data_IF_398960402899
#
_entry.id   IF_398960402899
#
_cell.length_a   1.000
_cell.length_b   1.000
_cell.length_c   1.000
_cell.angle_alpha   90.00
_cell.angle_beta   90.00
_cell.angle_gamma   90.00
#
_symmetry.space_group_name_H-M   'P 1'
#
loop_
_entity.id
_entity.type
_entity.pdbx_description
1 polymer ?
#
# COMPACT_ATOMS: atom_id res chain seq x y z
N UNK A 1 -45.17 19.81 29.77
CA UNK A 1 -44.31 19.07 29.32
C UNK A 1 -43.83 18.66 28.15
N UNK A 2 -42.48 19.27 28.30
CA UNK A 2 -41.95 19.13 26.94
C UNK A 2 -41.36 17.68 26.22
N UNK A 3 -41.85 17.88 24.78
CA UNK A 3 -40.75 16.66 24.39
C UNK A 3 -41.01 16.75 22.81
N UNK A 4 -40.28 17.78 22.13
CA UNK A 4 -40.07 18.24 21.06
C UNK A 4 -38.90 17.22 20.28
N UNK A 5 -39.09 16.39 19.05
CA UNK A 5 -38.38 16.15 18.28
C UNK A 5 -37.15 16.66 18.28
N UNK A 6 -36.11 15.62 18.15
CA UNK A 6 -34.76 15.56 18.02
C UNK A 6 -34.76 13.91 17.28
N UNK A 7 -35.13 14.38 16.14
CA UNK A 7 -34.88 13.03 14.44
C UNK A 7 -33.54 13.52 14.73
N UNK A 8 -32.57 12.57 14.45
CA UNK A 8 -31.17 12.80 14.36
C UNK A 8 -30.73 13.03 12.68
N UNK A 9 -31.03 13.89 12.41
CA UNK A 9 -30.47 14.07 10.98
C UNK A 9 -28.38 13.80 11.45
N UNK A 10 -28.10 12.59 11.13
CA UNK A 10 -26.78 12.04 11.11
C UNK A 10 -26.52 12.50 9.37
N UNK A 11 -26.22 13.59 8.94
CA UNK A 11 -25.24 14.43 8.23
C UNK A 11 -24.23 13.42 8.17
N UNK A 12 -24.43 12.33 7.14
CA UNK A 12 -23.03 11.28 6.74
C UNK A 12 -21.59 12.09 6.34
N UNK A 13 -20.99 12.82 7.26
CA UNK A 13 -20.29 13.30 7.34
C UNK A 13 -19.80 12.74 5.58
N UNK A 14 -19.40 13.20 4.48
CA UNK A 14 -18.24 12.69 3.15
C UNK A 14 -16.84 12.39 3.80
N UNK A 15 -16.62 11.41 3.87
CA UNK A 15 -15.22 10.81 3.80
C UNK A 15 -14.41 11.30 3.03
N UNK A 16 -14.31 12.28 3.65
CA UNK A 16 -13.03 13.03 2.48
C UNK A 16 -11.50 11.95 2.49
N UNK A 17 -11.60 10.76 1.25
CA UNK A 17 -10.73 10.26 0.99
C UNK A 17 -9.46 11.01 0.22
N UNK A 18 -9.06 12.10 0.61
CA UNK A 18 -8.51 13.15 0.41
C UNK A 18 -6.56 12.85 0.56
N UNK A 19 -5.85 12.56 0.11
CA UNK A 19 -4.16 12.62 0.48
C UNK A 19 -3.67 12.26 1.50
N UNK A 20 -4.01 10.39 1.88
CA UNK A 20 -2.98 10.49 2.88
C UNK A 20 -1.59 9.84 2.28
N UNK A 21 -0.21 9.47 2.82
CA UNK A 21 0.82 8.65 2.37
C UNK A 21 1.10 7.85 1.27
N UNK A 22 -0.21 7.22 1.93
CA UNK A 22 -0.65 6.36 0.35
C UNK A 22 -0.74 6.27 -0.78
N UNK A 23 -1.72 8.10 -0.82
CA UNK A 23 -1.78 8.20 -2.30
C UNK A 23 -0.71 8.41 -2.93
N UNK A 24 0.64 8.84 -2.76
CA UNK A 24 1.71 8.79 -3.38
C UNK A 24 2.21 7.69 -4.07
N UNK A 25 1.44 6.45 -3.33
CA UNK A 25 2.34 4.85 -4.27
C UNK A 25 1.60 4.56 -5.37
N UNK A 26 1.89 5.71 -6.39
CA UNK A 26 1.28 5.19 -7.73
C UNK A 26 2.00 3.97 -8.22
N UNK A 27 2.89 4.12 -8.21
CA UNK A 27 4.19 3.06 -9.36
C UNK A 27 4.18 1.30 -8.48
N UNK A 28 5.01 0.71 -9.44
CA UNK A 28 6.03 -0.54 -8.76
C UNK A 28 6.76 0.04 -8.19
N UNK A 29 7.62 1.07 -8.36
CA UNK A 29 9.01 1.66 -8.25
C UNK A 29 8.34 2.18 -6.56
N UNK A 30 7.70 2.87 -6.44
CA UNK A 30 7.18 3.55 -5.18
C UNK A 30 6.64 2.57 -4.38
N UNK A 31 5.78 1.27 -4.22
CA UNK A 31 5.60 0.42 -3.54
C UNK A 31 6.93 -0.37 -3.51
N UNK A 32 7.78 -0.76 -4.20
CA UNK A 32 9.04 -1.37 -3.59
C UNK A 32 9.97 -0.46 -2.92
N UNK A 33 10.01 1.09 -3.53
CA UNK A 33 11.21 2.35 -2.49
C UNK A 33 10.46 1.91 -0.72
N UNK A 34 9.02 1.78 -0.91
CA UNK A 34 8.18 2.36 0.51
C UNK A 34 8.55 1.01 1.14
N UNK A 35 8.39 -0.18 0.50
CA UNK A 35 8.57 -1.76 0.88
C UNK A 35 9.83 -2.06 1.63
N UNK A 36 10.90 -1.32 1.01
CA UNK A 36 12.31 -2.27 1.23
C UNK A 36 12.74 -0.70 2.57
N UNK A 37 11.80 0.15 2.61
CA UNK A 37 12.48 0.97 3.61
C UNK A 37 11.77 0.66 4.90
N UNK A 38 10.32 0.44 5.03
CA UNK A 38 9.72 -0.21 6.10
C UNK A 38 10.78 -1.52 6.79
N UNK A 39 10.57 -2.39 5.84
CA UNK A 39 12.16 -3.50 6.10
C UNK A 39 12.68 -3.37 6.64
N UNK A 40 14.17 -2.70 5.63
CA UNK A 40 15.15 -2.24 6.58
C UNK A 40 15.09 -1.37 8.13
N UNK A 41 13.84 -0.81 8.14
CA UNK A 41 13.78 -0.08 9.64
C UNK A 41 13.03 -1.06 10.64
N UNK A 42 12.65 -2.15 10.30
CA UNK A 42 11.82 -2.96 11.20
C UNK A 42 12.67 -4.41 11.32
N UNK A 43 13.55 -4.40 10.47
CA UNK A 43 14.77 -5.67 10.14
C UNK A 43 13.50 -6.94 10.41
N UNK A 44 13.23 -6.82 9.30
CA UNK A 44 12.13 -8.10 9.18
C UNK A 44 13.06 -9.92 8.48
N UNK A 45 12.04 -10.59 9.24
CA UNK A 45 12.73 -11.77 8.50
C UNK A 45 12.21 -12.02 7.64
N UNK A 46 13.16 -12.17 6.57
CA UNK A 46 13.06 -12.79 5.34
C UNK A 46 13.13 -14.50 4.47
N UNK A 47 11.78 -14.72 3.83
CA UNK A 47 11.84 -16.14 3.87
C UNK A 47 11.99 -16.31 3.12
N UNK A 48 12.39 -18.21 2.42
CA UNK A 48 12.77 -18.97 1.41
C UNK A 48 14.21 -18.81 0.98
N UNK A 49 15.02 -18.40 1.77
CA UNK A 49 16.60 -18.02 1.40
C UNK A 49 17.08 -16.76 0.48
N UNK A 50 16.26 -15.64 1.46
CA UNK A 50 16.62 -14.43 0.15
C UNK A 50 17.31 -14.23 1.72
N UNK A 51 18.07 -13.14 1.96
CA UNK A 51 19.33 -12.53 2.35
C UNK A 51 18.47 -10.92 2.56
N UNK A 52 18.24 -10.09 1.36
CA UNK A 52 18.14 -8.78 1.57
C UNK A 52 16.68 -8.56 1.05
N UNK A 53 16.17 -7.15 2.22
CA UNK A 53 15.09 -6.68 2.00
C UNK A 53 14.72 -6.45 0.35
N UNK A 54 15.66 -5.80 -0.30
CA UNK A 54 15.05 -5.89 -1.64
C UNK A 54 14.09 -6.76 -2.01
N UNK A 55 14.76 -7.79 -2.27
CA UNK A 55 14.34 -9.07 -2.86
C UNK A 55 13.35 -9.62 -2.22
N UNK A 56 13.25 -9.79 -0.97
CA UNK A 56 12.04 -10.15 -0.52
C UNK A 56 10.71 -8.94 -1.10
N UNK A 57 11.16 -7.59 -0.84
CA UNK A 57 9.89 -6.60 -1.05
C UNK A 57 9.57 -6.94 -2.81
N UNK A 58 10.69 -7.15 -3.72
CA UNK A 58 10.52 -7.05 -5.31
C UNK A 58 9.84 -8.52 -5.28
N UNK A 59 10.08 -9.29 -4.46
CA UNK A 59 9.39 -11.03 -4.73
C UNK A 59 7.80 -10.75 -4.02
N UNK A 60 7.20 -9.90 -2.67
CA UNK A 60 5.87 -9.80 -2.30
C UNK A 60 5.28 -8.76 -3.43
N UNK A 61 5.57 -7.80 -4.08
CA UNK A 61 5.20 -6.82 -4.61
C UNK A 61 4.53 -7.65 -5.75
N UNK A 62 5.87 -8.00 -6.57
CA UNK A 62 5.72 -8.74 -7.81
C UNK A 62 4.41 -10.42 -7.69
N UNK A 63 4.41 -10.95 -6.77
CA UNK A 63 3.61 -12.04 -6.40
C UNK A 63 1.84 -11.09 -6.10
N UNK A 64 1.76 -9.85 -5.60
CA UNK A 64 0.69 -9.62 -5.19
C UNK A 64 -0.21 -8.86 -6.48
N UNK A 65 0.69 -8.82 -7.21
CA UNK A 65 0.24 -8.39 -8.63
C UNK A 65 0.32 -9.10 -9.59
N UNK A 66 0.42 -9.93 -9.21
CA UNK A 66 0.18 -11.75 -10.33
C UNK A 66 1.17 -11.27 -11.39
N UNK A 67 2.91 -10.69 -11.13
CA UNK A 67 3.76 -10.57 -12.01
C UNK A 67 4.73 -11.74 -11.98
N UNK A 68 5.29 -12.30 -13.43
CA UNK A 68 6.59 -12.74 -13.32
C UNK A 68 7.51 -11.92 -12.11
N UNK A 69 7.67 -13.42 -11.76
CA UNK A 69 8.51 -13.04 -10.30
C UNK A 69 10.12 -13.15 -10.62
N UNK A 70 10.88 -13.18 -11.87
CA UNK A 70 12.10 -13.26 -11.56
C UNK A 70 12.45 -11.93 -12.95
N UNK A 71 11.53 -10.86 -12.92
CA UNK A 71 11.48 -9.73 -13.83
C UNK A 71 11.11 -8.46 -13.87
N UNK A 72 11.43 -7.91 -12.78
CA UNK A 72 11.00 -6.44 -12.02
C UNK A 72 10.78 -5.66 -13.11
N UNK A 73 12.01 -5.32 -13.88
CA UNK A 73 12.36 -3.95 -14.38
C UNK A 73 11.42 -3.28 -15.52
N UNK A 74 10.48 -4.23 -16.11
CA UNK A 74 9.81 -3.24 -17.03
C UNK A 74 8.67 -2.82 -16.29
N UNK A 75 8.42 -3.29 -15.06
CA UNK A 75 7.21 -3.32 -14.33
C UNK A 75 7.35 -1.88 -13.35
N UNK A 76 8.68 -1.46 -13.69
CA UNK A 76 9.09 -0.40 -12.11
C UNK A 76 8.19 1.14 -12.46
N UNK A 77 7.86 1.36 -13.73
CA UNK A 77 7.25 2.59 -13.93
C UNK A 77 5.59 1.99 -14.79
N UNK A 78 5.31 0.88 -14.50
CA UNK A 78 3.86 0.58 -14.58
C UNK A 78 3.41 1.48 -13.12
N UNK A 79 2.11 1.88 -13.35
CA UNK A 79 1.01 2.49 -12.39
C UNK A 79 -0.07 1.27 -12.04
N UNK A 80 -0.21 1.24 -10.78
CA UNK A 80 -1.13 0.01 -9.94
C UNK A 80 -2.00 0.62 -9.87
N UNK A 81 -3.28 0.32 -10.70
CA UNK A 81 -4.92 0.78 -10.89
C UNK A 81 -5.26 0.21 -9.77
N UNK A 82 -6.08 1.53 -9.00
CA UNK A 82 -7.02 1.43 -7.94
C UNK A 82 -8.23 0.30 -8.16
#
# INVERSE_FOLDING_TARGET
MTDHAEELDHDHEHHEHESGPLAELVTVRDWLRYSVTRFNRTQIFCGHGVTDSFDEAAWLVLATLALPLDRLEPFLDACIPS
#
